data_IF_320615465668
#
_entry.id   IF_320615465668
#
_cell.length_a   1.000
_cell.length_b   1.000
_cell.length_c   1.000
_cell.angle_alpha   90.00
_cell.angle_beta   90.00
_cell.angle_gamma   90.00
#
_symmetry.space_group_name_H-M   'P 1'
#
loop_
_entity.id
_entity.type
_entity.pdbx_description
1 polymer ?
#
# COMPACT_ATOMS: atom_id res chain seq x y z
N UNK A 1 0.51 20.99 11.44
CA UNK A 1 -0.51 21.18 10.98
C UNK A 1 -0.03 22.45 9.85
N UNK A 2 0.02 23.42 10.11
CA UNK A 2 0.04 24.55 8.87
C UNK A 2 1.19 24.18 7.99
N UNK A 3 2.10 22.87 8.11
CA UNK A 3 3.12 22.75 6.54
C UNK A 3 2.01 21.79 6.03
N UNK A 4 1.14 20.41 6.74
CA UNK A 4 0.23 20.04 6.00
C UNK A 4 -0.71 20.81 4.77
N UNK A 5 -0.56 22.07 4.77
CA UNK A 5 -1.49 22.53 4.37
C UNK A 5 -1.21 23.64 2.80
N UNK A 6 0.14 22.96 3.55
CA UNK A 6 0.83 24.05 2.46
C UNK A 6 1.46 23.27 1.04
N UNK A 7 0.52 21.62 0.87
CA UNK A 7 0.73 21.11 0.30
C UNK A 7 -0.34 20.34 -0.11
N UNK A 8 -1.56 20.80 0.01
CA UNK A 8 -2.80 20.75 -0.03
C UNK A 8 -3.40 21.04 -1.96
N UNK A 9 -3.85 19.84 -2.72
CA UNK A 9 -3.77 20.43 -3.85
C UNK A 9 -5.18 19.01 -4.08
N UNK A 10 -5.48 19.33 -5.26
CA UNK A 10 -6.35 18.24 -6.04
C UNK A 10 -5.70 17.11 -6.89
N UNK A 11 -6.35 16.18 -7.17
CA UNK A 11 -5.04 15.21 -8.52
C UNK A 11 -7.01 14.69 -8.65
N UNK A 12 -6.63 14.05 -10.02
CA UNK A 12 -7.83 13.53 -10.63
C UNK A 12 -7.41 11.94 -11.06
N UNK A 13 -8.13 10.97 -10.63
CA UNK A 13 -7.97 9.47 -10.87
C UNK A 13 -9.28 9.40 -11.42
N UNK A 14 -9.21 8.30 -12.64
CA UNK A 14 -9.73 7.90 -12.77
C UNK A 14 -11.40 8.82 -12.88
N UNK A 15 -11.30 9.75 -13.62
CA UNK A 15 -12.38 10.90 -13.74
C UNK A 15 -13.06 11.07 -12.23
N UNK A 16 -12.18 11.05 -11.00
CA UNK A 16 -12.55 11.85 -9.63
C UNK A 16 -11.64 12.54 -9.48
N UNK A 17 -12.12 13.70 -8.91
CA UNK A 17 -11.54 14.76 -7.96
C UNK A 17 -10.66 14.25 -6.60
N UNK A 18 -9.49 14.03 -6.01
CA UNK A 18 -9.20 13.34 -4.62
C UNK A 18 -8.20 14.79 -4.56
N UNK A 19 -8.70 15.17 -2.97
CA UNK A 19 -8.22 16.43 -2.49
C UNK A 19 -7.18 15.44 -1.50
N UNK A 20 -5.43 16.05 -1.71
CA UNK A 20 -4.81 15.23 -1.01
C UNK A 20 -3.61 16.25 -0.92
N UNK A 21 -3.40 16.04 0.17
CA UNK A 21 -1.69 16.65 1.14
C UNK A 21 -0.61 15.61 1.49
N UNK A 22 0.25 16.14 1.42
CA UNK A 22 1.62 15.30 1.33
C UNK A 22 2.77 15.69 2.03
N UNK A 23 3.13 14.82 2.43
CA UNK A 23 4.18 14.82 3.66
C UNK A 23 5.55 13.84 3.15
N UNK A 24 6.77 14.39 3.16
CA UNK A 24 7.78 13.51 2.78
C UNK A 24 7.82 12.73 4.28
N UNK A 25 8.34 10.89 4.32
CA UNK A 25 9.12 10.66 5.45
C UNK A 25 10.23 10.20 4.87
N UNK A 26 11.14 10.90 5.70
CA UNK A 26 13.19 10.76 5.35
C UNK A 26 13.57 10.65 6.76
N UNK A 27 14.03 9.52 7.14
CA UNK A 27 14.55 9.31 8.29
C UNK A 27 16.36 8.05 7.69
N UNK A 28 17.01 7.50 8.66
CA UNK A 28 17.93 6.55 8.85
C UNK A 28 17.51 5.33 7.93
N UNK A 29 16.44 4.72 8.03
CA UNK A 29 15.62 4.06 7.45
C UNK A 29 14.84 3.58 6.18
N UNK A 30 14.79 4.59 5.24
CA UNK A 30 14.58 5.19 4.11
C UNK A 30 14.28 6.58 4.10
N UNK A 31 13.69 6.46 2.76
CA UNK A 31 12.98 7.96 1.96
C UNK A 31 11.51 6.98 1.90
N UNK A 32 10.23 8.30 1.87
CA UNK A 32 9.09 7.75 1.34
C UNK A 32 8.33 9.26 1.53
N UNK A 33 6.53 8.46 1.23
CA UNK A 33 5.46 10.07 1.33
C UNK A 33 4.70 9.47 1.34
N UNK A 34 4.12 10.33 2.38
CA UNK A 34 3.08 9.79 3.25
C UNK A 34 1.72 10.97 1.86
N UNK A 35 0.35 10.34 1.50
CA UNK A 35 -0.23 11.37 0.83
C UNK A 35 -1.84 10.99 1.61
N UNK A 36 -2.37 11.99 2.02
CA UNK A 36 -3.43 12.00 2.82
C UNK A 36 -4.80 12.95 1.79
N UNK A 37 -5.30 11.87 2.06
CA UNK A 37 -6.72 11.64 0.88
C UNK A 37 -7.65 12.70 1.88
N UNK A 38 -8.29 13.28 1.36
CA UNK A 38 -9.39 14.02 2.39
C UNK A 38 -9.17 13.82 4.12
N UNK A 39 -9.95 14.13 4.87
CA UNK A 39 -9.29 14.38 6.45
C UNK A 39 -8.81 12.95 7.30
N UNK A 40 -7.62 12.87 7.90
CA UNK A 40 -7.60 11.65 8.45
C UNK A 40 -8.13 11.51 9.87
N UNK A 41 -9.05 10.55 9.97
CA UNK A 41 -9.67 10.09 10.88
C UNK A 41 -9.78 8.89 11.21
N UNK A 42 -9.86 8.26 12.73
CA UNK A 42 -10.11 6.81 13.20
C UNK A 42 -10.94 6.38 12.23
N UNK A 43 -10.29 4.91 12.21
CA UNK A 43 -10.79 3.92 11.23
C UNK A 43 -10.64 4.00 9.77
N UNK A 44 -9.73 5.04 9.48
CA UNK A 44 -9.96 5.43 7.88
C UNK A 44 -8.90 4.52 7.12
N UNK A 45 -9.27 4.34 6.08
CA UNK A 45 -8.19 3.41 4.75
C UNK A 45 -6.86 3.77 4.67
N UNK A 46 -5.66 2.96 5.10
CA UNK A 46 -4.54 3.29 5.16
C UNK A 46 -3.78 1.88 4.35
N UNK A 47 -2.76 2.32 3.51
CA UNK A 47 -1.90 1.67 2.40
C UNK A 47 -0.57 1.89 2.76
N UNK A 48 -0.11 1.07 3.08
CA UNK A 48 1.79 1.12 3.14
C UNK A 48 2.20 0.47 2.16
N UNK A 49 2.65 1.49 0.71
CA UNK A 49 3.01 0.39 -0.47
C UNK A 49 4.60 0.78 -0.59
N UNK A 50 5.14 -0.48 -0.40
CA UNK A 50 6.61 -0.80 -1.02
C UNK A 50 6.46 -0.27 -2.52
N UNK A 51 7.80 0.26 -2.83
CA UNK A 51 7.76 0.77 -4.47
C UNK A 51 8.27 -0.38 -4.98
N UNK A 52 7.58 -0.63 -6.39
CA UNK A 52 7.59 -1.63 -7.62
C UNK A 52 7.23 -1.04 -8.33
N UNK A 53 8.49 -0.24 -9.11
CA UNK A 53 8.76 0.41 -10.39
C UNK A 53 7.96 -0.58 -11.95
N UNK A 54 8.72 -2.12 -11.64
CA UNK A 54 7.54 -2.88 -12.62
C UNK A 54 6.53 -2.96 -12.66
N UNK A 55 5.35 -2.96 -11.40
CA UNK A 55 4.44 -3.11 -11.14
C UNK A 55 3.50 -1.69 -11.46
N UNK A 56 4.25 -1.03 -10.87
CA UNK A 56 3.54 0.37 -10.38
C UNK A 56 3.39 1.36 -11.70
N UNK A 57 5.19 1.70 -12.06
CA UNK A 57 4.63 2.71 -13.17
C UNK A 57 4.96 1.81 -14.95
N UNK A 58 5.72 0.25 -14.66
CA UNK A 58 5.99 -0.35 -16.39
C UNK A 58 4.29 -0.83 -16.34
N UNK A 59 3.42 -1.14 -15.57
CA UNK A 59 2.53 -2.00 -15.12
C UNK A 59 3.06 -3.67 -16.06
N UNK A 60 3.85 -4.42 -15.41
CA UNK A 60 4.24 -5.74 -15.13
C UNK A 60 3.00 -6.20 -14.99
N UNK A 61 2.51 -7.34 -15.96
CA UNK A 61 2.08 -8.49 -15.27
C UNK A 61 2.23 -9.97 -14.55
N UNK A 62 3.53 -9.34 -14.18
CA UNK A 62 4.40 -10.41 -12.94
C UNK A 62 4.57 -10.95 -11.39
N UNK A 63 3.74 -9.18 -11.42
CA UNK A 63 3.77 -9.51 -9.78
C UNK A 63 2.09 -8.65 -9.74
N UNK A 64 1.92 -9.32 -8.29
CA UNK A 64 0.30 -8.13 -7.39
C UNK A 64 0.26 -6.96 -7.11
N UNK A 65 1.81 -5.95 -7.24
CA UNK A 65 2.05 -4.60 -6.38
C UNK A 65 1.48 -3.52 -7.42
N UNK A 66 1.26 -3.23 -8.87
CA UNK A 66 0.57 -2.34 -9.42
C UNK A 66 -1.17 -3.04 -9.19
N UNK A 67 -1.78 -3.91 -9.59
CA UNK A 67 -2.73 -4.47 -8.83
C UNK A 67 -3.50 -3.52 -7.55
N UNK A 68 -2.55 -4.29 -6.48
CA UNK A 68 -2.75 -4.23 -5.31
C UNK A 68 -3.11 -2.54 -4.93
N UNK A 69 -2.25 -1.51 -5.42
CA UNK A 69 -1.89 -0.19 -5.69
C UNK A 69 -3.06 0.66 -5.83
N UNK A 70 -3.39 -0.30 -7.55
CA UNK A 70 -4.81 -0.05 -7.92
C UNK A 70 -6.07 -0.06 -7.22
N UNK A 71 -6.08 -0.88 -6.83
CA UNK A 71 -7.60 -1.80 -5.63
C UNK A 71 -7.30 -0.55 -4.70
N UNK A 72 -6.50 -0.32 -3.52
CA UNK A 72 -6.16 0.34 -2.73
C UNK A 72 -6.79 1.84 -2.65
N UNK A 73 -6.21 2.38 -4.33
CA UNK A 73 -6.89 3.68 -4.37
C UNK A 73 -7.82 3.43 -4.62
N UNK A 74 -8.63 2.61 -5.50
CA UNK A 74 -9.89 2.44 -5.33
C UNK A 74 -11.02 2.41 -4.66
N UNK A 75 -10.38 1.52 -3.39
CA UNK A 75 -11.27 1.34 -2.17
C UNK A 75 -11.22 2.91 -1.25
N UNK A 76 -10.36 3.70 -1.50
CA UNK A 76 -9.68 5.31 -0.79
C UNK A 76 -10.73 6.06 -1.81
N UNK A 77 -10.94 5.94 -3.51
CA UNK A 77 -12.35 6.78 -3.58
C UNK A 77 -13.43 6.18 -3.68
N UNK A 78 -13.70 4.71 -3.31
CA UNK A 78 -15.22 4.98 -2.72
C UNK A 78 -15.65 4.97 -1.30
N UNK A 79 -14.59 5.24 -0.22
CA UNK A 79 -14.86 5.76 0.64
C UNK A 79 -14.57 7.56 0.80
N UNK A 80 -15.24 8.01 -0.18
CA UNK A 80 -15.63 9.46 -0.60
C UNK A 80 -14.04 10.32 -0.83
N UNK A 81 -12.80 9.87 -0.91
CA UNK A 81 -11.71 10.16 -0.86
C UNK A 81 -11.42 10.12 0.28
N UNK A 82 -11.42 9.40 1.54
CA UNK A 82 -10.90 9.49 2.71
C UNK A 82 -10.43 8.28 2.79
N UNK A 83 -8.34 8.57 3.27
CA UNK A 83 -7.69 7.57 3.25
C UNK A 83 -5.89 8.31 3.46
N UNK A 84 -5.13 7.08 3.45
CA UNK A 84 -3.73 7.56 3.86
C UNK A 84 -3.11 5.93 2.65
N UNK A 85 -2.23 6.75 1.86
CA UNK A 85 -1.40 5.99 1.60
C UNK A 85 -0.09 6.36 1.51
N UNK A 86 0.99 5.82 2.32
CA UNK A 86 2.31 5.43 2.57
C UNK A 86 2.92 5.08 0.88
N UNK A 87 4.17 5.53 0.66
CA UNK A 87 4.45 4.79 -0.90
C UNK A 87 6.11 5.21 0.19
N UNK A 88 6.53 3.51 0.46
CA UNK A 88 8.17 3.84 0.34
C UNK A 88 9.31 3.47 -0.66
N UNK A 89 10.31 3.85 -0.72
CA UNK A 89 11.21 4.10 -1.37
C UNK A 89 11.58 3.01 -1.92
N UNK A 90 11.76 1.56 -1.19
CA UNK A 90 12.01 0.43 -0.73
C UNK A 90 11.71 -0.20 -1.98
N UNK A 91 12.29 -0.18 -2.90
CA UNK A 91 12.31 -1.50 -3.88
C UNK A 91 13.33 -2.88 -4.14
N UNK A 92 12.82 -4.20 -4.27
CA UNK A 92 13.16 -5.12 -4.72
C UNK A 92 13.44 -5.77 -3.19
N UNK A 93 12.74 -5.41 -2.25
CA UNK A 93 12.21 -5.85 -0.97
C UNK A 93 13.53 -5.06 -0.14
N UNK A 94 13.85 -3.88 -0.24
CA UNK A 94 14.58 -3.40 0.43
C UNK A 94 16.22 -3.48 -0.09
N UNK A 95 16.47 -4.18 -1.12
CA UNK A 95 18.14 -4.68 -1.85
C UNK A 95 18.23 -3.20 -2.44
N UNK A 96 17.62 -3.23 -4.08
CA UNK A 96 17.66 -2.35 -4.61
C UNK A 96 16.83 -2.83 -6.16
N UNK A 97 16.45 -2.22 -7.30
CA UNK A 97 16.16 -2.30 -8.64
C UNK A 97 17.12 -3.24 -9.04
N UNK A 98 18.07 -3.27 -8.82
CA UNK A 98 19.46 -4.09 -9.69
C UNK A 98 19.42 -5.80 -9.36
N UNK A 99 19.33 -5.36 -8.13
CA UNK A 99 19.25 -6.69 -7.08
C UNK A 99 17.65 -7.36 -7.18
N UNK A 100 16.77 -6.76 -7.78
CA UNK A 100 15.69 -7.10 -8.13
C UNK A 100 15.90 -8.21 -9.47
N UNK A 101 16.29 -7.37 -10.25
CA UNK A 101 16.42 -7.86 -11.81
C UNK A 101 17.83 -9.05 -11.69
N UNK A 102 18.67 -9.17 -10.63
CA UNK A 102 19.32 -10.45 -10.97
C UNK A 102 18.95 -11.41 -10.07
N UNK A 103 17.91 -11.25 -8.82
CA UNK A 103 17.20 -12.17 -8.39
C UNK A 103 16.11 -13.04 -9.51
N UNK A 104 15.22 -12.33 -10.49
CA UNK A 104 14.46 -12.21 -11.66
C UNK A 104 15.72 -13.55 -12.75
N UNK A 105 16.59 -12.80 -12.93
CA UNK A 105 17.99 -13.74 -13.61
C UNK A 105 17.80 -14.90 -13.38
N UNK A 106 18.16 -14.95 -12.00
CA UNK A 106 18.34 -16.14 -11.34
C UNK A 106 17.65 -17.42 -11.54
N UNK A 107 16.10 -16.58 -11.11
CA UNK A 107 15.37 -17.26 -10.78
C UNK A 107 14.52 -18.07 -12.32
N UNK A 108 14.82 -17.18 -13.92
CA UNK A 108 14.55 -17.62 -15.14
C UNK A 108 15.58 -18.84 -15.42
N UNK A 109 16.92 -18.74 -14.85
CA UNK A 109 17.99 -19.75 -15.07
C UNK A 109 17.20 -21.30 -14.57
N UNK A 110 16.96 -20.66 -12.97
CA UNK A 110 17.14 -21.87 -12.27
C UNK A 110 15.77 -22.48 -11.70
N UNK A 111 14.75 -21.79 -12.45
CA UNK A 111 13.03 -22.40 -11.84
C UNK A 111 13.37 -21.91 -10.37
N UNK A 112 13.87 -21.34 -9.20
CA UNK A 112 13.73 -20.88 -7.80
C UNK A 112 12.70 -19.73 -8.02
N UNK A 113 11.84 -19.81 -6.88
CA UNK A 113 11.51 -18.70 -6.70
C UNK A 113 11.54 -17.03 -6.18
N UNK A 114 11.29 -16.27 -5.92
CA UNK A 114 11.68 -15.20 -5.72
C UNK A 114 12.70 -15.07 -4.27
N UNK A 115 12.41 -15.93 -3.28
CA UNK A 115 13.02 -15.79 -1.95
C UNK A 115 13.97 -16.78 -2.12
N UNK A 116 13.98 -17.53 -3.03
CA UNK A 116 15.12 -18.78 -3.45
C UNK A 116 16.47 -17.97 -3.93
N UNK A 117 16.08 -17.33 -4.73
CA UNK A 117 16.57 -16.45 -6.25
C UNK A 117 17.48 -15.81 -5.26
N UNK A 118 17.28 -15.15 -4.03
CA UNK A 118 17.48 -13.91 -3.09
C UNK A 118 18.59 -14.92 -2.44
N UNK A 119 18.12 -15.74 -2.06
CA UNK A 119 19.17 -16.93 -0.78
C UNK A 119 20.32 -17.19 -1.63
N UNK A 120 20.03 -17.48 -3.18
CA UNK A 120 21.11 -17.97 -3.76
C UNK A 120 22.24 -16.57 -4.34
N UNK A 121 21.83 -15.81 -4.19
CA UNK A 121 22.42 -14.55 -4.37
C UNK A 121 23.32 -13.86 -3.11
N UNK A 122 23.09 -14.65 -2.02
CA UNK A 122 23.28 -14.12 -0.86
C UNK A 122 22.97 -13.01 0.28
N UNK A 123 21.58 -12.71 -0.48
CA UNK A 123 21.18 -11.84 0.36
C UNK A 123 19.58 -12.06 1.26
N UNK A 124 18.95 -11.28 2.43
CA UNK A 124 18.01 -11.40 3.13
C UNK A 124 16.73 -11.77 2.07
N UNK A 125 15.83 -13.09 2.62
CA UNK A 125 14.69 -12.68 1.44
C UNK A 125 13.67 -11.33 1.82
N UNK A 126 14.06 -10.45 2.90
CA UNK A 126 13.25 -9.39 2.84
C UNK A 126 14.17 -8.49 3.93
N UNK A 127 14.61 -7.08 3.11
CA UNK A 127 15.40 -6.31 4.52
C UNK A 127 14.40 -5.00 4.79
N UNK A 128 13.53 -5.51 4.49
CA UNK A 128 12.47 -4.06 4.56
C UNK A 128 11.97 -3.98 6.22
N UNK A 129 11.89 -2.25 6.33
CA UNK A 129 11.06 -1.81 7.68
C UNK A 129 10.23 -1.45 7.39
N UNK A 130 9.29 -1.01 8.24
CA UNK A 130 7.72 -0.38 7.94
C UNK A 130 7.90 0.38 9.43
N UNK A 131 8.75 0.56 10.38
CA UNK A 131 8.60 1.31 11.69
C UNK A 131 8.79 2.76 11.13
N UNK A 132 9.33 3.37 10.59
CA UNK A 132 9.35 4.62 9.80
C UNK A 132 7.70 5.32 9.41
N UNK A 133 7.26 4.42 8.52
CA UNK A 133 5.72 4.34 8.00
C UNK A 133 4.57 4.54 9.37
N UNK A 134 5.25 3.72 10.24
CA UNK A 134 4.64 3.42 11.50
C UNK A 134 4.19 4.78 12.10
N UNK A 135 5.77 4.94 12.60
CA UNK A 135 5.49 6.29 13.33
C UNK A 135 4.92 7.47 12.45
N UNK A 136 5.13 7.95 10.77
CA UNK A 136 4.93 8.84 10.18
C UNK A 136 2.92 9.09 10.01
N UNK A 137 2.59 7.65 10.50
CA UNK A 137 1.19 7.25 10.71
C UNK A 137 0.82 7.74 12.43
N UNK A 138 0.98 7.11 13.34
CA UNK A 138 1.12 7.84 14.31
C UNK A 138 0.80 9.17 14.51
N UNK A 139 1.84 9.68 13.91
CA UNK A 139 2.07 11.44 13.95
C UNK A 139 1.00 12.07 13.27
N UNK A 140 -0.28 11.39 12.47
CA UNK A 140 -1.37 12.13 11.89
C UNK A 140 -2.62 12.06 13.68
N UNK A 141 -2.04 11.78 14.30
CA UNK A 141 -2.98 12.00 15.42
C UNK A 141 -4.07 10.87 15.41
N UNK A 142 -3.99 9.73 14.69
CA UNK A 142 -4.85 8.13 14.44
C UNK A 142 -4.51 7.64 15.63
N UNK A 143 -5.26 6.69 16.31
CA UNK A 143 -5.57 5.62 17.20
C UNK A 143 -5.90 4.37 16.46
N UNK A 144 -6.61 4.37 15.35
CA UNK A 144 -7.42 3.38 15.03
C UNK A 144 -7.29 3.47 13.22
N UNK A 145 -6.50 2.18 12.40
CA UNK A 145 -6.86 2.00 11.38
C UNK A 145 -7.55 0.73 10.76
N UNK A 146 -7.50 0.77 9.37
CA UNK A 146 -8.27 -0.14 8.24
C UNK A 146 -7.29 0.28 7.66
N UNK A 147 -5.52 -1.16 7.70
CA UNK A 147 -4.66 -0.94 7.22
C UNK A 147 -4.81 -2.49 6.12
N UNK A 148 -4.85 -1.87 4.67
CA UNK A 148 -4.55 -2.92 3.69
C UNK A 148 -3.70 -3.72 3.10
N UNK A 149 -3.46 -4.76 3.90
CA UNK A 149 -2.21 -5.70 3.82
C UNK A 149 -2.59 -6.96 3.76
N UNK A 150 -1.68 -7.84 3.01
CA UNK A 150 -1.77 -9.28 3.06
C UNK A 150 -0.28 -9.96 4.42
N UNK A 151 0.56 -8.59 4.61
CA UNK A 151 2.03 -8.50 5.13
C UNK A 151 1.91 -8.72 6.74
N UNK A 152 1.76 -9.75 7.38
CA UNK A 152 1.46 -9.33 8.90
C UNK A 152 2.53 -8.41 9.65
N UNK A 153 4.08 -8.51 8.30
CA UNK A 153 5.18 -7.40 9.67
C UNK A 153 4.74 -5.98 9.05
N UNK A 154 3.67 -4.89 8.64
CA UNK A 154 3.29 -4.20 8.00
C UNK A 154 2.24 -3.99 9.36
N UNK A 155 1.27 -5.09 9.69
CA UNK A 155 0.15 -4.77 10.96
C UNK A 155 1.45 -4.83 11.99
N UNK A 156 1.96 -5.73 12.11
CA UNK A 156 2.98 -5.53 13.88
C UNK A 156 4.10 -4.19 13.79
N UNK A 157 4.20 -3.41 12.81
CA UNK A 157 4.97 -2.36 12.59
C UNK A 157 3.86 -1.46 13.11
N UNK A 158 2.55 -1.15 12.37
CA UNK A 158 1.46 -0.28 13.01
C UNK A 158 1.17 -0.29 14.06
N UNK A 159 0.99 -1.52 14.38
CA UNK A 159 0.67 -1.81 15.75
C UNK A 159 1.56 -1.41 16.78
N UNK A 160 2.82 -1.84 16.78
CA UNK A 160 3.83 -1.38 17.33
C UNK A 160 4.31 -0.03 17.82
N UNK A 161 3.80 0.80 16.70
CA UNK A 161 3.51 2.11 16.57
C UNK A 161 2.64 2.84 17.63
N UNK A 162 1.62 2.05 18.19
CA UNK A 162 0.51 2.38 18.78
C UNK A 162 -1.03 2.42 18.66
N UNK A 163 -1.26 1.89 17.62
CA UNK A 163 -2.16 2.15 16.79
C UNK A 163 -3.10 0.62 16.80
N UNK A 164 -4.73 0.60 16.87
CA UNK A 164 -5.26 -0.50 17.00
C UNK A 164 -5.37 -0.74 15.26
N UNK A 165 -5.32 -1.78 14.58
CA UNK A 165 -4.99 -2.54 13.69
C UNK A 165 -6.29 -3.14 13.17
N UNK A 166 -7.40 -2.84 12.24
CA UNK A 166 -7.75 -3.97 11.59
C UNK A 166 -7.32 -3.78 10.05
N UNK A 167 -7.29 -5.11 10.25
CA UNK A 167 -6.90 -5.83 8.64
C UNK A 167 -7.94 -5.57 7.22
N UNK A 168 -7.50 -5.42 6.41
CA UNK A 168 -8.01 -5.21 5.17
C UNK A 168 -7.30 -6.48 4.14
N UNK A 169 -7.75 -7.33 3.52
CA UNK A 169 -7.31 -8.17 2.93
C UNK A 169 -6.91 -7.76 1.50
N UNK A 170 -6.28 -7.62 0.72
CA UNK A 170 -6.31 -7.20 -1.13
C UNK A 170 -5.93 -8.48 -1.21
N UNK A 171 -7.31 -8.77 -2.34
CA UNK A 171 -7.30 -9.93 -3.34
C UNK A 171 -7.07 -9.83 -4.83
N UNK A 172 -5.99 -10.05 -5.55
CA UNK A 172 -5.87 -9.15 -6.58
C UNK A 172 -5.56 -10.92 -7.67
N UNK A 173 -6.12 -11.00 -8.98
CA UNK A 173 -5.87 -12.29 -9.66
C UNK A 173 -4.56 -11.76 -10.36
N UNK A 174 -4.06 -13.01 -10.63
CA UNK A 174 -2.37 -13.74 -11.07
C UNK A 174 -3.07 -13.10 -12.90
N UNK A 175 -2.10 -12.13 -13.05
CA UNK A 175 -2.29 -11.87 -14.87
C UNK A 175 -0.90 -12.69 -15.31
N UNK A 176 -0.18 -13.13 -15.23
CA UNK A 176 0.34 -14.15 -15.64
C UNK A 176 0.91 -15.60 -14.72
N UNK A 177 1.30 -16.34 -15.27
CA UNK A 177 1.69 -17.69 -14.63
C UNK A 177 3.24 -17.38 -14.07
N UNK A 178 3.81 -16.48 -14.18
CA UNK A 178 5.15 -15.58 -13.45
C UNK A 178 4.01 -14.52 -12.39
N UNK A 179 3.19 -14.43 -12.20
CA UNK A 179 2.63 -13.79 -11.06
C UNK A 179 1.83 -14.98 -10.39
N UNK A 180 1.34 -15.88 -10.57
CA UNK A 180 0.72 -17.07 -10.42
C UNK A 180 1.87 -17.64 -9.26
N UNK A 181 3.38 -18.18 -9.73
CA UNK A 181 4.15 -18.41 -8.97
C UNK A 181 4.53 -17.53 -7.96
N UNK A 182 4.81 -16.03 -8.58
CA UNK A 182 5.52 -15.45 -7.21
C UNK A 182 4.16 -14.94 -5.95
N UNK A 183 2.51 -14.82 -6.08
CA UNK A 183 2.17 -14.78 -5.13
C UNK A 183 2.01 -16.14 -4.09
N UNK A 184 1.88 -16.87 -5.31
CA UNK A 184 2.14 -18.54 -4.55
C UNK A 184 3.05 -18.44 -3.54
N UNK A 185 4.28 -17.88 -4.14
CA UNK A 185 5.82 -18.23 -2.94
C UNK A 185 5.14 -16.83 -2.16
N UNK A 186 4.97 -16.01 -2.22
CA UNK A 186 4.66 -14.68 -1.43
C UNK A 186 3.88 -15.22 -0.11
N UNK A 187 2.76 -16.22 -0.92
CA UNK A 187 1.37 -16.88 0.54
C UNK A 187 2.32 -17.69 1.45
N UNK A 188 3.32 -18.54 0.71
CA UNK A 188 4.10 -19.91 1.36
C UNK A 188 4.63 -19.41 2.51
N UNK A 189 5.33 -18.28 2.13
CA UNK A 189 6.01 -17.30 3.41
C UNK A 189 5.59 -16.78 3.92
N UNK A 190 4.86 -15.32 3.85
CA UNK A 190 3.72 -15.02 4.92
C UNK A 190 2.53 -15.46 5.78
N UNK A 191 2.01 -17.11 5.05
CA UNK A 191 1.12 -17.50 6.24
C UNK A 191 -0.66 -16.84 6.03
N UNK A 192 -0.27 -15.85 5.60
CA UNK A 192 -1.94 -14.51 5.19
C UNK A 192 -2.09 -14.06 4.38
N UNK A 193 -1.75 -14.77 3.32
CA UNK A 193 -2.52 -14.66 1.91
C UNK A 193 -4.00 -15.02 1.41
N UNK A 194 -5.15 -14.25 1.40
CA UNK A 194 -6.45 -14.60 1.63
C UNK A 194 -6.81 -15.40 0.21
N UNK A 195 -7.37 -16.42 0.35
CA UNK A 195 -7.66 -17.74 -0.54
C UNK A 195 -8.90 -16.54 -1.80
N UNK A 196 -8.70 -16.74 -3.06
CA UNK A 196 -9.26 -15.62 -3.76
C UNK A 196 -10.69 -15.83 -3.90
N UNK A 197 -11.13 -15.43 -3.16
CA UNK A 197 -12.86 -15.07 -2.79
C UNK A 197 -13.38 -13.69 -3.21
N UNK A 198 -13.32 -13.53 -4.39
CA UNK A 198 -14.30 -12.35 -5.10
C UNK A 198 -15.48 -12.23 -4.65
N UNK A 199 -16.18 -12.86 -4.24
CA UNK A 199 -17.48 -12.76 -4.31
C UNK A 199 -17.68 -11.91 -2.63
N UNK A 200 -16.87 -12.21 -1.34
CA UNK A 200 -16.76 -11.30 -0.24
C UNK A 200 -16.20 -9.52 -0.13
N UNK A 201 -16.03 -9.32 -1.07
CA UNK A 201 -15.26 -8.23 -1.50
C UNK A 201 -16.96 -6.74 -1.62
N UNK A 202 -17.90 -7.41 -2.30
CA UNK A 202 -18.91 -7.15 -2.59
C UNK A 202 -20.20 -6.50 -1.58
N UNK A 203 -20.12 -7.10 -0.45
CA UNK A 203 -21.07 -6.89 0.49
C UNK A 203 -20.73 -5.71 2.07
N UNK A 204 -19.78 -5.54 1.72
CA UNK A 204 -19.15 -4.53 2.74
C UNK A 204 -19.04 -2.92 2.51
N UNK A 205 -20.37 -2.15 1.98
CA UNK A 205 -20.51 -0.63 1.01
C UNK A 205 -21.36 0.14 1.14
N UNK A 206 -22.41 -0.56 1.61
CA UNK A 206 -23.94 0.09 1.66
C UNK A 206 -23.79 1.68 3.05
N UNK A 207 -23.16 2.52 3.13
CA UNK A 207 -23.44 3.74 3.56
C UNK A 207 -25.30 4.34 4.00
N UNK A 208 -25.87 3.55 5.09
CA UNK A 208 -27.18 3.95 5.61
C UNK A 208 -26.48 5.94 5.23
N UNK A 209 -27.47 7.01 4.44
CA UNK A 209 -27.13 8.14 4.10
C UNK A 209 -27.31 9.14 5.02
N UNK A 210 -26.80 10.57 5.02
CA UNK A 210 -27.65 11.14 5.00
C UNK A 210 -26.68 12.62 4.00
N UNK A 211 -27.48 13.06 2.90
CA UNK A 211 -27.02 13.95 2.33
C UNK A 211 -26.71 15.36 3.05
N UNK A 212 -25.81 15.58 3.44
CA UNK A 212 -25.97 17.20 4.08
C UNK A 212 -25.69 18.19 2.85
N UNK A 213 -26.73 19.12 2.53
CA UNK A 213 -26.26 20.21 1.49
C UNK A 213 -25.43 21.06 1.94
N UNK A 214 -24.62 21.25 1.22
CA UNK A 214 -23.13 22.31 1.67
C UNK A 214 -23.35 23.10 0.36
N UNK A 215 -24.77 23.80 0.18
CA UNK A 215 -24.06 25.07 -0.74
C UNK A 215 -23.57 25.90 -0.09
N UNK A 216 -22.41 26.34 -0.56
CA UNK A 216 -21.02 27.28 -0.02
C UNK A 216 -21.62 28.57 -0.44
N UNK A 217 -21.67 29.79 0.25
CA UNK A 217 -21.83 31.03 -0.78
C UNK A 217 -20.46 31.42 0.07
N UNK A 218 -19.62 32.49 -0.70
CA UNK A 218 -18.72 33.55 -0.75
C UNK A 218 -19.90 34.63 -0.77
N UNK A 219 -19.45 35.12 0.60
CA UNK A 219 -19.78 36.72 0.57
C UNK A 219 -17.91 37.13 0.71
N UNK A 220 -17.52 38.19 0.14
CA UNK A 220 -18.32 39.33 0.44
C UNK A 220 -17.33 40.40 1.39
#
# INVERSE_FOLDING_TARGET
MKELQATAHSLFRKGRELRVRVKDVHDERGIGHVLIFGEPVDGCLVRIQSRCLYGDALRSDDCDCGPELDLSMDLIQAEGGQGVLIYLEQEGRGESLEFKAMGLHVGEQTGADTFDAYRMLGHPDDSRTYDHAAEALAGLGLRTVRLMTNNPDKVLAVQSAGLVVEQVALATTPRSERAARYMAAKAKRRSAYPANDAAAQGRQGAPRGRVADTRWHPNR
#
